data_IF_863648269590
#
_entry.id   IF_863648269590
#
_cell.length_a   1.000
_cell.length_b   1.000
_cell.length_c   1.000
_cell.angle_alpha   90.00
_cell.angle_beta   90.00
_cell.angle_gamma   90.00
#
_symmetry.space_group_name_H-M   'P 1'
#
loop_
_entity.id
_entity.type
_entity.pdbx_description
1 polymer ?
#
# COMPACT_ATOMS: atom_id res chain seq x y z
N UNK A 1 0.38 -1.05 14.40
CA UNK A 1 -0.23 -0.78 13.53
C UNK A 1 -1.21 -1.33 13.88
N UNK A 2 -2.64 -0.36 14.41
CA UNK A 2 -3.66 -1.60 15.39
C UNK A 2 -5.04 -1.61 14.13
N UNK A 3 -4.67 -1.24 13.38
CA UNK A 3 -5.67 -1.95 11.94
C UNK A 3 -5.30 -3.00 10.98
N UNK A 4 -3.84 -3.14 11.11
CA UNK A 4 -3.20 -4.57 10.35
C UNK A 4 -3.65 -5.64 11.18
N UNK A 5 -3.47 -5.65 12.72
CA UNK A 5 -3.86 -6.74 12.94
C UNK A 5 -5.26 -6.99 13.05
N UNK A 6 -6.38 -6.26 12.70
CA UNK A 6 -7.69 -6.27 12.79
C UNK A 6 -7.93 -6.97 11.31
N UNK A 7 -6.90 -6.49 9.96
CA UNK A 7 -7.08 -6.91 9.08
C UNK A 7 -6.58 -8.64 8.58
N UNK A 8 -5.82 -8.85 9.47
CA UNK A 8 -4.72 -10.08 9.72
C UNK A 8 -6.06 -10.92 10.35
N UNK A 9 -6.99 -10.76 11.78
CA UNK A 9 -8.16 -10.88 12.13
C UNK A 9 -8.74 -11.95 11.58
N UNK A 10 -9.32 -10.74 10.23
CA UNK A 10 -10.61 -10.81 9.49
C UNK A 10 -9.65 -11.79 8.70
N UNK A 11 -8.64 -11.82 8.08
CA UNK A 11 -8.76 -12.68 7.22
C UNK A 11 -8.18 -14.36 8.09
N UNK A 12 -7.78 -14.19 8.98
CA UNK A 12 -7.96 -15.66 9.56
C UNK A 12 -9.20 -15.69 10.12
N UNK A 13 -10.15 -15.13 10.54
CA UNK A 13 -12.02 -15.53 10.73
C UNK A 13 -12.52 -15.89 9.14
N UNK A 14 -11.47 -15.48 8.11
CA UNK A 14 -12.50 -15.96 6.38
C UNK A 14 -11.58 -17.55 6.70
N UNK A 15 -10.23 -17.86 6.85
CA UNK A 15 -9.82 -19.02 7.01
C UNK A 15 -10.78 -20.17 7.18
N UNK A 16 -10.94 -19.58 8.62
CA UNK A 16 -11.64 -20.76 9.88
C UNK A 16 -13.57 -21.22 8.97
N UNK A 17 -14.45 -19.90 8.47
CA UNK A 17 -15.35 -20.13 7.96
C UNK A 17 -15.07 -20.80 6.34
N UNK A 18 -13.85 -19.88 5.75
CA UNK A 18 -13.70 -21.25 4.37
C UNK A 18 -13.93 -22.46 4.64
N UNK A 19 -12.94 -23.34 5.19
CA UNK A 19 -12.78 -24.44 5.43
C UNK A 19 -14.21 -24.87 6.12
N UNK A 20 -15.03 -24.50 6.79
CA UNK A 20 -16.59 -25.16 7.04
C UNK A 20 -17.33 -24.98 5.72
N UNK A 21 -17.29 -23.94 4.85
CA UNK A 21 -18.25 -23.87 3.72
C UNK A 21 -17.39 -24.44 2.65
N UNK A 22 -16.31 -24.67 2.42
CA UNK A 22 -15.85 -25.31 1.47
C UNK A 22 -14.70 -26.28 1.73
N UNK A 23 -15.12 -27.73 1.78
CA UNK A 23 -14.13 -28.77 2.65
C UNK A 23 -12.97 -29.39 1.49
N UNK A 24 -13.83 -28.77 0.12
CA UNK A 24 -12.62 -29.75 -0.98
C UNK A 24 -11.33 -28.26 -0.92
N UNK A 25 -11.11 -27.36 -0.33
CA UNK A 25 -10.28 -26.54 -0.53
C UNK A 25 -9.83 -26.27 1.09
N UNK A 26 -10.01 -27.05 1.89
CA UNK A 26 -9.62 -27.21 3.65
C UNK A 26 -8.04 -27.44 3.40
N UNK A 27 -7.67 -26.18 4.79
CA UNK A 27 -6.19 -25.85 5.07
C UNK A 27 -6.38 -26.05 6.53
N UNK A 28 -5.61 -26.63 7.14
CA UNK A 28 -4.82 -27.88 8.22
C UNK A 28 -4.67 -26.22 9.37
N UNK A 29 -5.45 -26.74 10.68
CA UNK A 29 -5.67 -25.40 11.36
C UNK A 29 -4.29 -25.05 11.55
N UNK A 30 -3.12 -26.47 11.63
CA UNK A 30 -1.78 -25.69 12.44
C UNK A 30 -1.46 -24.85 11.15
N UNK A 31 -1.51 -25.00 9.73
CA UNK A 31 -1.03 -23.75 8.82
C UNK A 31 -1.73 -22.75 9.20
N UNK A 32 -3.41 -22.59 9.63
CA UNK A 32 -3.98 -21.18 10.02
C UNK A 32 -3.16 -20.44 10.84
N UNK A 33 -2.91 -21.53 12.23
CA UNK A 33 -2.57 -20.68 13.15
C UNK A 33 -0.41 -20.44 12.77
N UNK A 34 -0.69 -21.44 12.24
CA UNK A 34 1.17 -20.65 11.55
C UNK A 34 1.51 -19.27 10.88
N UNK A 35 -0.39 -18.94 9.91
CA UNK A 35 -0.59 -17.86 9.34
C UNK A 35 -0.65 -16.55 10.13
N UNK A 36 -1.30 -16.88 11.33
CA UNK A 36 -2.02 -15.82 12.79
C UNK A 36 -0.61 -15.78 13.02
N UNK A 37 0.43 -16.52 13.88
CA UNK A 37 1.53 -16.43 14.40
C UNK A 37 2.54 -15.53 13.75
N UNK A 38 2.61 -15.98 12.55
CA UNK A 38 3.59 -15.13 11.71
C UNK A 38 3.16 -14.12 11.51
N UNK A 39 1.69 -13.56 11.11
CA UNK A 39 0.87 -12.29 10.63
C UNK A 39 1.03 -11.11 12.05
N UNK A 40 0.88 -11.78 13.18
CA UNK A 40 0.68 -11.05 14.34
C UNK A 40 2.51 -10.71 14.79
N UNK A 41 2.74 -11.25 14.50
CA UNK A 41 4.50 -10.86 14.68
C UNK A 41 5.34 -10.02 13.35
N UNK A 42 4.57 -10.20 12.06
CA UNK A 42 5.03 -9.37 11.06
C UNK A 42 6.01 -9.86 10.14
N UNK A 43 6.13 -11.67 10.38
CA UNK A 43 7.11 -12.30 9.94
C UNK A 43 6.65 -12.79 8.89
N UNK A 44 7.17 -12.47 7.64
CA UNK A 44 7.19 -13.00 5.88
C UNK A 44 7.05 -14.38 5.95
N UNK A 45 6.13 -15.17 5.55
CA UNK A 45 6.29 -16.42 5.46
C UNK A 45 6.72 -16.67 3.44
N UNK A 46 7.92 -16.85 3.37
CA UNK A 46 8.70 -17.43 2.48
C UNK A 46 8.47 -18.88 1.88
N UNK A 47 7.52 -19.20 0.90
CA UNK A 47 7.14 -20.67 1.04
C UNK A 47 6.64 -20.34 -0.72
N UNK A 48 6.69 -21.04 -1.35
CA UNK A 48 5.90 -21.61 -2.45
C UNK A 48 4.35 -21.80 -2.40
N UNK A 49 4.42 -22.46 -1.11
CA UNK A 49 2.76 -22.90 -0.60
C UNK A 49 1.95 -21.95 -0.82
N UNK A 50 2.62 -20.56 -0.54
CA UNK A 50 1.90 -19.10 -0.46
C UNK A 50 1.18 -18.24 -1.41
N UNK A 51 -0.05 -18.24 -2.11
CA UNK A 51 0.40 -16.77 -2.85
C UNK A 51 0.86 -15.68 -2.37
N UNK A 52 1.15 -15.28 -1.03
CA UNK A 52 1.62 -13.80 -0.87
C UNK A 52 2.36 -14.44 0.70
N UNK A 53 3.31 -13.58 0.90
CA UNK A 53 4.39 -13.81 1.71
C UNK A 53 3.34 -13.32 3.13
N UNK A 54 2.04 -12.85 3.14
CA UNK A 54 1.03 -12.71 4.15
C UNK A 54 -0.16 -12.99 3.84
N UNK A 55 -0.13 -13.99 4.16
CA UNK A 55 -1.38 -15.21 3.71
C UNK A 55 -2.82 -14.60 4.07
N UNK A 56 -3.06 -13.95 5.31
CA UNK A 56 -3.94 -13.63 5.91
C UNK A 56 -4.11 -12.38 5.37
N UNK A 57 -2.92 -11.50 5.29
CA UNK A 57 -3.41 -9.91 4.57
C UNK A 57 -2.43 -9.61 3.47
N UNK A 58 -3.19 -9.98 2.24
CA UNK A 58 -2.21 -9.92 1.15
C UNK A 58 -1.30 -8.67 0.97
N UNK A 59 -2.33 -7.60 1.06
CA UNK A 59 -1.91 -6.26 0.87
C UNK A 59 -0.75 -5.77 1.77
N UNK A 60 -0.19 -6.59 2.76
CA UNK A 60 0.91 -6.05 3.88
C UNK A 60 1.81 -6.27 3.56
N UNK A 61 2.26 -7.19 2.13
CA UNK A 61 3.57 -7.02 1.37
C UNK A 61 4.14 -5.78 1.42
N UNK A 62 3.77 -5.06 1.01
CA UNK A 62 4.52 -3.26 0.84
C UNK A 62 4.82 -3.03 2.06
N UNK A 63 3.86 -2.97 3.25
CA UNK A 63 3.57 -2.53 4.74
C UNK A 63 5.27 -3.10 5.08
N UNK A 64 5.75 -4.25 4.80
CA UNK A 64 7.09 -5.17 5.71
C UNK A 64 8.02 -4.21 4.89
N UNK A 65 8.22 -4.09 3.32
CA UNK A 65 9.09 -3.21 2.52
C UNK A 65 8.90 -1.93 3.49
N UNK A 66 8.18 -1.11 3.80
CA UNK A 66 8.00 0.37 4.40
C UNK A 66 8.83 0.10 5.58
N UNK A 67 8.35 -1.28 6.18
CA UNK A 67 8.98 -1.25 7.80
C UNK A 67 10.82 -1.14 7.59
N UNK A 68 10.76 -2.30 6.88
CA UNK A 68 12.74 -2.64 5.91
C UNK A 68 13.26 -1.21 6.18
N UNK A 69 11.96 -0.38 5.07
CA UNK A 69 13.34 0.60 4.56
C UNK A 69 13.26 1.89 5.58
N UNK A 70 12.05 1.91 6.25
CA UNK A 70 12.50 2.66 7.47
C UNK A 70 12.88 2.57 8.39
N UNK A 71 13.37 1.61 9.06
CA UNK A 71 14.50 1.26 9.85
C UNK A 71 15.45 1.10 9.66
N UNK A 72 15.90 0.59 8.12
CA UNK A 72 17.26 1.43 7.25
C UNK A 72 17.48 2.86 7.03
N UNK A 73 17.10 3.26 7.19
CA UNK A 73 16.53 4.85 6.44
C UNK A 73 17.29 5.34 8.32
N UNK A 74 16.07 5.14 9.28
CA UNK A 74 17.02 5.73 10.51
C UNK A 74 18.21 5.34 11.02
N UNK A 75 18.70 4.12 10.72
CA UNK A 75 20.20 3.41 10.98
C UNK A 75 21.15 4.38 10.22
N UNK A 76 20.96 4.79 9.00
CA UNK A 76 21.94 5.61 8.21
C UNK A 76 21.36 7.18 8.03
N UNK A 77 20.76 7.44 8.77
CA UNK A 77 19.81 8.81 8.51
C UNK A 77 21.01 9.89 8.87
N UNK A 78 21.73 10.24 9.60
CA UNK A 78 23.14 10.75 9.53
C UNK A 78 24.03 10.75 8.33
N UNK A 79 24.16 10.39 8.00
CA UNK A 79 25.06 9.70 6.64
C UNK A 79 24.50 10.16 5.14
N UNK A 80 22.67 10.29 5.59
CA UNK A 80 22.47 10.72 3.91
C UNK A 80 22.63 11.84 3.56
N UNK A 81 23.63 12.74 2.87
CA UNK A 81 23.70 13.40 2.21
C UNK A 81 22.82 13.79 0.94
N UNK A 82 22.87 14.21 0.24
CA UNK A 82 22.09 14.97 -0.73
C UNK A 82 23.07 14.14 -2.14
N UNK A 83 23.95 13.97 -2.11
CA UNK A 83 24.76 12.77 -2.90
C UNK A 83 24.70 11.98 -2.71
N UNK A 84 25.02 10.95 -1.70
CA UNK A 84 24.72 9.81 -1.21
C UNK A 84 23.02 9.28 -1.57
N UNK A 85 22.02 10.37 -1.42
CA UNK A 85 20.73 9.87 -1.80
C UNK A 85 20.45 10.11 -3.20
N UNK A 86 21.12 10.68 -3.99
CA UNK A 86 21.07 10.78 -5.44
C UNK A 86 21.14 9.30 -6.07
N UNK A 87 22.43 9.08 -5.04
CA UNK A 87 23.39 7.60 -5.67
C UNK A 87 22.38 6.62 -5.76
N UNK A 88 21.88 6.29 -4.02
CA UNK A 88 20.80 5.26 -3.55
C UNK A 88 19.56 5.67 -4.60
N UNK A 89 19.19 6.91 -4.86
CA UNK A 89 18.27 6.72 -5.92
C UNK A 89 18.37 6.36 -6.98
N UNK A 90 19.52 6.71 -7.61
CA UNK A 90 20.11 5.59 -9.12
C UNK A 90 20.57 4.77 -9.25
N UNK A 91 20.92 4.21 -8.33
CA UNK A 91 21.23 2.75 -8.23
C UNK A 91 19.61 2.06 -8.27
N UNK A 92 18.50 2.21 -7.50
CA UNK A 92 18.18 1.55 -6.89
C UNK A 92 16.62 1.57 -8.02
N UNK A 93 17.28 2.90 -8.74
CA UNK A 93 16.32 2.62 -10.65
C UNK A 93 17.03 2.11 -11.70
N UNK A 94 18.13 1.68 -11.56
CA UNK A 94 19.30 1.08 -12.39
C UNK A 94 18.33 -0.97 -12.41
N UNK A 95 18.23 -1.01 -10.40
CA UNK A 95 17.51 -2.60 -10.43
C UNK A 95 16.84 -2.54 -10.31
N UNK A 96 15.64 -1.22 -10.41
CA UNK A 96 14.21 -1.78 -10.68
C UNK A 96 13.67 -1.73 -12.25
N UNK A 97 14.53 -1.22 -12.88
CA UNK A 97 14.65 -1.29 -14.27
C UNK A 97 15.34 -3.10 -14.85
N UNK A 98 15.79 -3.27 -14.45
CA UNK A 98 16.74 -4.35 -14.49
C UNK A 98 15.86 -5.43 -14.04
N UNK A 99 15.36 -5.77 -12.70
CA UNK A 99 14.23 -6.54 -12.16
C UNK A 99 12.88 -6.61 -12.87
N UNK A 100 12.16 -5.10 -13.46
CA UNK A 100 11.07 -5.14 -14.31
C UNK A 100 11.03 -5.93 -15.91
N UNK A 101 12.23 -5.82 -16.22
CA UNK A 101 12.56 -6.52 -17.62
C UNK A 101 12.66 -7.99 -17.12
N UNK A 102 13.36 -8.60 -16.23
CA UNK A 102 13.76 -9.81 -16.32
C UNK A 102 12.44 -10.31 -16.02
N UNK A 103 11.74 -9.98 -15.17
CA UNK A 103 10.60 -10.35 -14.56
C UNK A 103 9.31 -10.23 -15.47
N UNK A 104 9.66 -9.30 -16.53
CA UNK A 104 8.12 -9.04 -17.56
C UNK A 104 7.22 -7.80 -17.12
N UNK A 105 7.25 -7.69 -15.48
CA UNK A 105 6.30 -7.21 -14.70
C UNK A 105 6.61 -5.84 -13.60
N UNK A 106 6.16 -5.15 -12.86
CA UNK A 106 5.96 -4.38 -12.03
C UNK A 106 5.76 -4.60 -10.62
N UNK A 107 4.48 -5.63 -10.77
CA UNK A 107 3.94 -6.89 -10.34
C UNK A 107 4.64 -7.75 -9.11
N UNK A 108 5.97 -7.63 -8.91
CA UNK A 108 6.47 -8.66 -7.92
C UNK A 108 6.91 -7.55 -6.65
N UNK A 109 6.99 -8.44 -5.60
CA UNK A 109 7.68 -8.56 -3.97
C UNK A 109 6.84 -9.12 -2.95
N UNK A 110 5.27 -9.56 -3.64
CA UNK A 110 4.52 -10.26 -2.91
C UNK A 110 4.52 -11.55 -2.48
N UNK A 111 5.41 -12.47 -3.39
CA UNK A 111 5.40 -13.63 -3.36
C UNK A 111 6.93 -13.85 -2.58
N UNK A 112 7.27 -15.00 -2.08
CA UNK A 112 8.61 -15.57 -1.83
C UNK A 112 9.59 -15.92 -2.85
N UNK A 113 9.08 -15.95 -4.39
CA UNK A 113 10.12 -16.03 -5.17
C UNK A 113 10.64 -14.35 -5.51
N UNK A 114 9.85 -13.76 -5.26
CA UNK A 114 10.18 -12.52 -6.16
C UNK A 114 9.78 -10.91 -4.91
N UNK A 115 10.35 -11.65 -3.59
CA UNK A 115 10.24 -10.87 -2.20
C UNK A 115 11.66 -9.78 -2.70
N UNK A 116 12.65 -10.42 -3.05
CA UNK A 116 14.25 -9.62 -3.50
C UNK A 116 13.83 -8.82 -4.56
N UNK A 117 13.27 -8.97 -5.57
CA UNK A 117 12.85 -7.98 -6.02
C UNK A 117 11.75 -6.81 -6.01
N UNK A 118 11.45 -6.75 -4.87
CA UNK A 118 10.58 -6.03 -4.19
C UNK A 118 11.45 -4.97 -4.49
N UNK A 119 12.21 -5.30 -3.37
CA UNK A 119 13.84 -4.14 -2.81
C UNK A 119 13.84 -3.10 -3.95
N UNK A 120 14.10 -3.27 -4.77
CA UNK A 120 14.73 -1.72 -5.60
C UNK A 120 13.46 -0.89 -6.17
N UNK A 121 12.32 -1.71 -5.79
CA UNK A 121 11.28 -0.96 -6.05
C UNK A 121 10.72 0.30 -5.16
N UNK A 122 11.02 -0.66 -3.12
CA UNK A 122 10.35 0.25 -2.30
C UNK A 122 11.66 1.24 -2.14
N UNK A 123 12.66 0.69 -2.47
CA UNK A 123 14.12 1.65 -2.12
C UNK A 123 14.70 2.55 -3.06
N UNK A 124 13.36 2.58 -3.88
CA UNK A 124 13.61 4.02 -5.08
C UNK A 124 12.70 4.88 -4.41
N UNK A 125 11.67 4.02 -4.62
CA UNK A 125 9.66 5.35 -4.28
C UNK A 125 10.51 5.85 -3.09
N UNK A 126 10.73 5.31 -1.87
CA UNK A 126 11.02 5.57 -0.63
C UNK A 126 11.92 6.56 -0.99
N UNK A 127 13.12 6.50 -0.96
CA UNK A 127 14.44 7.69 -1.33
C UNK A 127 13.96 8.81 -2.19
N UNK A 128 13.67 8.16 -3.21
CA UNK A 128 12.87 9.67 -4.02
C UNK A 128 11.75 10.36 -3.39
N UNK A 129 10.99 10.01 -2.64
CA UNK A 129 10.29 10.69 -1.54
C UNK A 129 11.14 11.60 -0.69
N UNK A 130 12.32 11.00 0.04
CA UNK A 130 12.97 11.72 0.74
C UNK A 130 13.46 12.93 0.19
N UNK A 131 14.15 13.00 -1.14
CA UNK A 131 15.10 13.44 -1.47
C UNK A 131 14.28 14.98 -1.96
N UNK A 132 12.68 14.30 -2.93
CA UNK A 132 12.13 15.67 -3.28
C UNK A 132 11.73 16.37 -1.67
N UNK A 133 11.37 15.67 -1.06
CA UNK A 133 11.32 16.31 0.45
C UNK A 133 12.35 17.23 0.71
N UNK A 134 13.89 16.67 0.70
CA UNK A 134 14.76 17.60 1.32
C UNK A 134 14.72 18.70 0.10
N UNK A 135 14.23 18.42 -1.08
CA UNK A 135 14.82 19.40 -2.38
C UNK A 135 13.77 20.58 -2.28
N UNK A 136 12.21 20.00 -1.93
CA UNK A 136 11.27 20.80 -1.81
C UNK A 136 11.44 22.38 -1.33
N UNK A 137 12.33 22.39 -0.53
CA UNK A 137 12.77 24.00 0.30
C UNK A 137 13.41 24.54 -0.36
N UNK A 138 14.03 24.30 -1.30
CA UNK A 138 14.85 24.88 -2.51
C UNK A 138 14.02 25.53 -3.51
N UNK A 139 13.00 24.46 -4.32
CA UNK A 139 12.37 24.72 -5.37
C UNK A 139 10.92 24.85 -5.05
N UNK A 140 10.51 25.22 -3.69
CA UNK A 140 8.86 25.34 -3.98
C UNK A 140 8.73 27.14 -4.10
N UNK A 141 9.41 27.75 -4.13
CA UNK A 141 9.64 29.09 -4.46
C UNK A 141 9.59 29.19 -6.23
N UNK A 142 10.34 28.32 -6.90
CA UNK A 142 10.45 28.49 -8.19
C UNK A 142 9.13 27.66 -9.04
N UNK A 143 8.48 26.94 -7.93
CA UNK A 143 7.16 26.08 -8.41
C UNK A 143 6.06 27.07 -7.94
N UNK A 144 5.88 28.27 -8.21
CA UNK A 144 4.96 29.40 -7.78
C UNK A 144 3.77 29.22 -8.98
N UNK A 145 3.84 28.91 -9.82
CA UNK A 145 3.23 28.63 -10.65
C UNK A 145 2.15 27.31 -10.53
N UNK A 146 2.55 26.36 -9.71
CA UNK A 146 1.42 24.96 -9.54
C UNK A 146 0.41 26.01 -8.20
N UNK A 147 0.97 27.02 -7.35
CA UNK A 147 0.08 27.88 -6.68
C UNK A 147 -1.15 28.11 -7.15
N UNK A 148 -1.12 28.61 -8.69
CA UNK A 148 -2.44 29.35 -9.13
C UNK A 148 -2.68 28.36 -10.25
N UNK A 149 -4.13 27.78 -10.01
CA UNK A 149 -5.18 27.19 -10.96
C UNK A 149 -5.52 26.20 -10.35
N UNK A 150 -5.83 24.67 -11.30
CA UNK A 150 -6.74 23.49 -11.37
C UNK A 150 -5.64 22.38 -11.40
N UNK A 151 -4.61 22.24 -10.95
CA UNK A 151 -3.33 21.53 -11.18
C UNK A 151 -3.63 20.57 -10.39
N UNK A 152 -4.42 20.63 -8.82
CA UNK A 152 -4.85 19.01 -8.12
C UNK A 152 -5.88 18.37 -8.61
N UNK A 153 -6.51 18.93 -9.19
CA UNK A 153 -7.79 18.65 -10.08
C UNK A 153 -7.18 18.09 -11.77
N UNK A 154 -5.98 18.45 -12.12
CA UNK A 154 -5.16 17.75 -13.17
C UNK A 154 -4.21 16.93 -12.56
N UNK A 155 -4.19 16.45 -11.43
CA UNK A 155 -3.24 15.40 -10.69
C UNK A 155 -4.36 14.61 -10.82
N UNK A 156 -5.51 14.58 -10.59
CA UNK A 156 -6.62 13.97 -10.19
C UNK A 156 -7.06 13.02 -11.41
N UNK A 157 -7.25 13.97 -12.70
CA UNK A 157 -7.37 13.54 -14.03
C UNK A 157 -6.57 12.94 -14.61
N UNK A 158 -4.73 12.99 -14.24
CA UNK A 158 -3.92 12.49 -14.50
C UNK A 158 -3.64 11.04 -13.58
N UNK A 159 -3.99 10.98 -12.76
CA UNK A 159 -4.49 9.74 -12.03
C UNK A 159 -5.20 8.73 -12.57
N UNK A 160 -6.65 9.06 -12.63
CA UNK A 160 -7.39 8.11 -13.49
C UNK A 160 -7.03 7.68 -15.15
N UNK A 161 -6.35 8.42 -16.20
CA UNK A 161 -5.97 8.40 -16.79
C UNK A 161 -4.96 7.10 -16.52
N UNK A 162 -3.84 7.50 -15.91
CA UNK A 162 -2.87 6.72 -16.05
C UNK A 162 -3.69 5.15 -15.50
N UNK A 163 -4.31 4.78 -14.63
CA UNK A 163 -5.29 3.72 -14.30
C UNK A 163 -6.40 3.23 -15.47
N UNK A 164 -6.67 4.28 -16.30
CA UNK A 164 -7.52 3.63 -17.21
C UNK A 164 -7.16 3.16 -18.19
N UNK A 165 -5.76 3.29 -18.86
CA UNK A 165 -4.99 3.18 -19.98
C UNK A 165 -4.41 1.70 -19.78
N UNK A 166 -3.88 1.82 -19.15
CA UNK A 166 -2.90 0.41 -18.18
C UNK A 166 -2.97 -0.47 -19.42
N UNK A 167 -1.69 -0.69 -20.24
CA UNK A 167 -1.94 -1.15 -21.88
C UNK A 167 -1.50 -2.88 -21.11
N UNK A 168 -1.94 -3.65 -21.85
CA UNK A 168 -1.75 -5.12 -21.48
C UNK A 168 -0.43 -5.71 -22.69
N UNK A 169 0.63 -6.48 -22.15
CA UNK A 169 1.50 -6.87 -23.05
C UNK A 169 3.04 -6.48 -22.52
N UNK A 170 3.88 -6.37 -23.96
CA UNK A 170 5.35 -5.78 -23.74
C UNK A 170 5.60 -4.64 -23.30
N UNK A 171 4.54 -3.64 -23.45
CA UNK A 171 4.36 -2.25 -23.27
C UNK A 171 4.41 -1.59 -21.79
N UNK A 172 3.61 -3.02 -21.31
CA UNK A 172 3.49 -2.78 -19.46
C UNK A 172 4.47 -2.34 -18.67
N UNK A 173 5.68 -3.38 -18.97
CA UNK A 173 6.38 -2.49 -17.90
C UNK A 173 7.28 -1.47 -18.07
N UNK A 174 7.33 -0.64 -19.63
CA UNK A 174 7.80 0.48 -19.99
C UNK A 174 6.75 1.28 -19.04
N UNK A 175 5.41 1.19 -19.40
CA UNK A 175 4.38 1.84 -18.66
C UNK A 175 4.69 2.55 -17.60
N UNK A 176 4.34 1.17 -16.51
CA UNK A 176 4.84 1.09 -15.67
C UNK A 176 6.08 1.29 -14.66
N UNK A 177 7.20 1.51 -15.38
CA UNK A 177 8.22 2.55 -14.97
C UNK A 177 7.88 3.74 -15.01
N UNK A 178 7.68 4.14 -16.31
CA UNK A 178 7.23 5.38 -16.97
C UNK A 178 6.14 6.60 -15.61
N UNK A 179 5.19 5.64 -15.21
CA UNK A 179 4.55 5.83 -13.91
C UNK A 179 5.17 6.19 -12.77
N UNK A 180 6.08 5.39 -12.04
CA UNK A 180 6.37 4.65 -11.01
C UNK A 180 7.91 6.19 -10.68
N UNK A 181 8.58 6.42 -11.91
CA UNK A 181 9.77 6.90 -11.65
C UNK A 181 9.70 8.22 -12.10
N UNK A 182 8.57 8.67 -13.27
CA UNK A 182 7.98 10.20 -13.47
C UNK A 182 6.76 10.54 -13.58
N UNK A 183 5.40 9.95 -13.40
CA UNK A 183 4.35 10.19 -13.45
C UNK A 183 4.01 10.72 -12.00
N UNK A 184 4.04 9.72 -10.57
CA UNK A 184 3.42 9.17 -9.88
C UNK A 184 4.42 10.70 -8.58
N UNK A 185 5.86 10.80 -8.74
CA UNK A 185 6.64 12.16 -8.57
C UNK A 185 6.56 13.10 -8.83
N UNK A 186 6.12 13.28 -9.92
CA UNK A 186 5.22 14.63 -10.22
C UNK A 186 4.05 15.21 -9.92
N UNK A 187 3.26 14.06 -9.69
CA UNK A 187 1.59 14.24 -8.82
C UNK A 187 2.17 14.42 -7.45
N UNK A 188 2.84 13.57 -7.01
CA UNK A 188 3.17 13.95 -5.32
C UNK A 188 3.78 15.24 -5.27
N UNK A 189 4.97 15.77 -5.74
CA UNK A 189 5.10 17.35 -5.95
C UNK A 189 4.27 18.31 -6.13
N UNK A 190 3.10 18.02 -6.72
CA UNK A 190 2.29 19.12 -7.42
C UNK A 190 1.66 19.33 -6.00
N UNK A 191 0.79 17.97 -6.01
CA UNK A 191 0.08 17.77 -4.39
C UNK A 191 0.32 18.36 -3.11
N UNK A 192 2.05 18.67 -3.22
CA UNK A 192 3.06 19.59 -2.14
C UNK A 192 2.59 20.60 -2.43
N UNK A 193 2.74 21.26 -3.11
CA UNK A 193 2.57 22.22 -3.40
C UNK A 193 1.26 23.59 -3.77
N UNK A 194 0.16 22.65 -4.82
CA UNK A 194 -1.06 22.82 -5.36
C UNK A 194 -1.90 23.60 -4.20
N UNK A 195 -2.44 24.75 -3.84
CA UNK A 195 -3.85 25.14 -2.72
C UNK A 195 -4.41 24.00 -3.24
N UNK A 196 -5.28 23.54 -1.97
CA UNK A 196 -6.54 23.31 -1.85
C UNK A 196 -7.68 23.83 -1.93
N UNK A 197 -9.12 23.86 -2.52
CA UNK A 197 -9.61 24.83 -2.51
C UNK A 197 -10.51 24.50 -1.36
N UNK A 198 -10.79 25.75 -0.14
CA UNK A 198 -11.19 25.65 1.23
C UNK A 198 -12.46 24.64 1.03
N UNK A 199 -13.59 24.92 0.52
CA UNK A 199 -14.69 23.81 0.15
C UNK A 199 -14.06 22.24 -0.16
N UNK A 200 -13.33 21.65 -0.61
CA UNK A 200 -12.73 20.69 -1.12
C UNK A 200 -11.55 19.85 0.39
N UNK A 201 -11.05 21.11 1.15
CA UNK A 201 -10.25 20.47 2.06
C UNK A 201 -10.61 19.72 3.05
N UNK A 202 -11.58 19.77 3.01
CA UNK A 202 -12.34 18.77 4.49
C UNK A 202 -12.56 17.32 3.57
N UNK A 203 -12.61 17.01 2.48
CA UNK A 203 -13.01 16.01 1.47
C UNK A 203 -11.99 15.39 1.82
N UNK A 204 -10.72 16.38 1.37
CA UNK A 204 -9.56 15.75 0.96
C UNK A 204 -8.84 15.16 2.19
N UNK A 205 -8.94 15.83 3.67
CA UNK A 205 -8.45 15.49 4.79
C UNK A 205 -9.07 14.17 5.08
N UNK A 206 -10.19 13.71 4.75
CA UNK A 206 -11.02 12.75 4.94
C UNK A 206 -10.55 11.58 4.16
N UNK A 207 -9.89 11.65 3.26
CA UNK A 207 -9.81 10.93 2.19
C UNK A 207 -8.14 10.19 2.12
N UNK A 208 -7.49 11.48 2.76
CA UNK A 208 -5.77 10.80 3.29
C UNK A 208 -6.37 10.22 4.58
N UNK A 209 -7.22 10.66 5.44
CA UNK A 209 -7.52 9.55 6.74
C UNK A 209 -7.56 7.88 6.48
N UNK A 210 -8.78 8.24 5.65
CA UNK A 210 -9.28 6.95 5.70
C UNK A 210 -8.07 5.68 4.22
N UNK A 211 -7.48 6.38 3.56
CA UNK A 211 -6.68 6.23 2.72
C UNK A 211 -5.88 4.77 3.21
N UNK A 212 -4.76 4.92 4.48
CA UNK A 212 -4.55 3.42 5.26
C UNK A 212 -5.58 2.63 5.09
N UNK A 213 -6.63 2.45 6.08
CA UNK A 213 -7.67 2.03 6.12
C UNK A 213 -8.49 1.33 5.40
N UNK A 214 -8.33 2.07 3.92
CA UNK A 214 -8.83 1.12 2.54
C UNK A 214 -7.73 -0.05 2.01
N UNK A 215 -6.47 0.56 1.99
CA UNK A 215 -5.47 0.13 1.56
C UNK A 215 -5.81 -1.78 2.63
N UNK A 216 -5.76 -1.62 3.99
CA UNK A 216 -4.94 -2.47 4.34
C UNK A 216 -6.12 -3.76 5.28
N UNK A 217 -7.62 -3.17 4.60
CA UNK A 217 -9.01 -4.06 4.92
C UNK A 217 -9.26 -4.44 3.16
N UNK A 218 -8.77 -3.99 2.16
CA UNK A 218 -10.04 -4.71 0.96
C UNK A 218 -9.31 -5.73 0.79
N UNK A 219 -8.02 -6.71 1.19
CA UNK A 219 -7.43 -7.29 0.34
C UNK A 219 -8.30 -8.43 1.50
N UNK A 220 -8.40 -8.62 2.51
CA UNK A 220 -9.10 -9.31 3.09
C UNK A 220 -10.32 -9.44 2.81
N UNK A 221 -11.26 -8.34 2.45
CA UNK A 221 -12.77 -8.23 1.66
C UNK A 221 -12.84 -8.64 0.44
N UNK A 222 -11.73 -8.77 -0.13
CA UNK A 222 -11.60 -8.95 -1.47
C UNK A 222 -11.87 -10.91 -1.40
N UNK A 223 -10.59 -11.41 -0.43
CA UNK A 223 -11.01 -12.54 -0.10
C UNK A 223 -12.13 -13.72 0.62
N UNK A 224 -12.67 -12.87 1.30
CA UNK A 224 -14.24 -12.75 2.19
C UNK A 224 -15.25 -13.12 0.92
N UNK A 225 -15.12 -11.54 -0.04
CA UNK A 225 -16.42 -11.79 -0.57
C UNK A 225 -16.12 -12.95 -2.34
N UNK A 226 -14.89 -12.84 -2.41
CA UNK A 226 -14.47 -13.91 -3.50
C UNK A 226 -14.89 -15.60 -3.03
N UNK A 227 -14.42 -15.49 -1.70
CA UNK A 227 -14.72 -17.01 -1.26
C UNK A 227 -16.25 -17.13 -0.98
N UNK A 228 -17.32 -16.74 -0.74
CA UNK A 228 -18.24 -16.14 -0.46
C UNK A 228 -19.14 -16.71 -2.12
N UNK A 229 -18.79 -16.01 -2.98
CA UNK A 229 -19.26 -16.32 -4.15
C UNK A 229 -19.16 -17.89 -4.59
N UNK A 230 -17.86 -18.00 -4.25
CA UNK A 230 -17.86 -19.85 -4.67
C UNK A 230 -18.37 -20.74 -3.69
N UNK A 231 -18.35 -20.42 -2.75
CA UNK A 231 -19.38 -21.22 -1.54
C UNK A 231 -20.80 -21.17 -2.02
N UNK A 232 -21.50 -19.81 -2.57
CA UNK A 232 -22.76 -19.91 -3.05
C UNK A 232 -22.95 -19.94 -4.63
N UNK A 233 -22.00 -20.81 -5.23
CA UNK A 233 -21.56 -20.65 -6.67
C UNK A 233 -22.47 -19.42 -7.33
N UNK A 234 -22.18 -18.44 -6.85
CA UNK A 234 -22.51 -17.12 -7.67
C UNK A 234 -20.93 -16.67 -8.21
N UNK A 235 -21.51 -16.27 -9.60
CA UNK A 235 -19.66 -15.99 -10.13
C UNK A 235 -19.98 -14.11 -10.12
N UNK A 236 -18.61 -13.69 -8.95
CA UNK A 236 -19.15 -12.48 -8.86
C UNK A 236 -18.58 -11.46 -9.72
N UNK A 237 -18.08 -12.16 -11.12
CA UNK A 237 -17.36 -11.18 -12.14
C UNK A 237 -18.75 -11.36 -13.48
N UNK A 238 -20.27 -12.20 -13.14
CA UNK A 238 -20.97 -12.26 -14.46
C UNK A 238 -21.88 -10.65 -14.15
N UNK A 239 -22.09 -9.95 -13.37
CA UNK A 239 -22.67 -8.75 -13.19
C UNK A 239 -21.21 -7.29 -13.03
N UNK A 240 -19.92 -7.79 -13.53
CA UNK A 240 -18.93 -7.14 -13.83
C UNK A 240 -18.80 -5.44 -13.35
N UNK A 241 -19.68 -4.36 -13.59
CA UNK A 241 -19.67 -2.97 -13.05
C UNK A 241 -20.10 -2.79 -11.21
N UNK A 242 -21.06 -3.54 -11.69
CA UNK A 242 -22.05 -3.42 -10.47
C UNK A 242 -21.36 -4.51 -9.09
N UNK A 243 -20.81 -5.00 -8.92
CA UNK A 243 -20.26 -6.25 -8.11
C UNK A 243 -19.02 -5.09 -7.52
N UNK A 244 -17.66 -4.58 -8.75
CA UNK A 244 -16.89 -3.69 -8.62
C UNK A 244 -17.40 -2.43 -7.73
N UNK A 245 -18.19 -1.40 -7.98
CA UNK A 245 -18.44 -0.57 -7.49
C UNK A 245 -19.15 -1.21 -6.03
N UNK A 246 -20.00 -1.97 -5.48
CA UNK A 246 -20.15 -2.25 -4.47
C UNK A 246 -19.50 -2.95 -3.21
N UNK A 247 -18.43 -3.33 -3.92
CA UNK A 247 -17.14 -3.58 -3.05
C UNK A 247 -16.58 -2.71 -3.11
N UNK A 248 -15.76 -1.42 -3.70
CA UNK A 248 -15.68 -0.49 -3.76
C UNK A 248 -15.93 0.72 -2.37
N UNK A 249 -17.55 0.26 -2.76
CA UNK A 249 -18.21 1.44 -1.71
C UNK A 249 -18.11 0.65 -0.29
N UNK A 250 -18.32 -0.64 0.12
CA UNK A 250 -18.06 -1.56 0.91
C UNK A 250 -16.81 -1.31 1.99
N UNK A 251 -16.12 -1.26 1.24
CA UNK A 251 -14.89 -1.32 1.41
C UNK A 251 -14.59 0.31 2.08
N UNK A 252 -14.44 1.18 1.13
CA UNK A 252 -15.03 2.87 2.02
C UNK A 252 -15.50 2.60 2.90
N UNK A 253 -16.95 2.02 3.15
CA UNK A 253 -18.00 2.32 4.14
C UNK A 253 -17.16 1.29 5.65
N UNK A 254 -16.68 0.79 5.51
CA UNK A 254 -16.13 -0.30 6.59
C UNK A 254 -14.76 0.31 6.80
N UNK A 255 -13.86 0.65 5.92
CA UNK A 255 -12.70 1.42 6.13
C UNK A 255 -13.00 2.83 7.44
N UNK A 256 -14.13 3.04 7.28
CA UNK A 256 -13.96 4.91 7.51
C UNK A 256 -14.92 4.40 9.14
N UNK A 257 -15.71 2.88 9.11
CA UNK A 257 -16.04 2.86 10.42
C UNK A 257 -15.13 2.27 10.81
N UNK A 258 -13.96 1.55 10.71
CA UNK A 258 -12.85 1.03 11.55
C UNK A 258 -11.94 1.93 11.89
N UNK A 259 -11.89 2.94 11.01
CA UNK A 259 -11.24 3.96 11.39
C UNK A 259 -11.27 4.97 12.41
N UNK A 260 -12.72 5.00 12.55
CA UNK A 260 -13.59 5.61 14.00
C UNK A 260 -13.73 5.15 14.71
N UNK A 261 -14.01 3.92 15.20
CA UNK A 261 -14.68 2.76 16.35
C UNK A 261 -13.25 2.52 17.10
N UNK A 262 -12.28 1.93 15.87
CA UNK A 262 -11.30 0.82 16.25
C UNK A 262 -9.85 1.88 15.90
N UNK A 263 -9.15 2.20 15.01
CA UNK A 263 -7.63 2.85 14.61
C UNK A 263 -7.32 3.98 15.55
N UNK A 264 -8.23 5.29 15.25
CA UNK A 264 -8.16 6.32 16.10
C UNK A 264 -8.00 6.27 17.63
N UNK A 265 -8.86 5.34 17.98
CA UNK A 265 -9.49 5.52 19.47
C UNK A 265 -7.95 4.67 20.20
N UNK A 266 -7.29 3.73 19.50
CA UNK A 266 -6.42 2.40 20.20
C UNK A 266 -4.92 3.55 19.57
N UNK A 267 -5.05 4.37 18.66
CA UNK A 267 -3.35 5.01 18.53
C UNK A 267 -3.73 5.90 19.62
N UNK A 268 -4.97 7.00 19.64
CA UNK A 268 -5.00 7.59 20.76
C UNK A 268 -4.46 6.91 22.22
N UNK A 269 -4.80 5.82 22.75
CA UNK A 269 -4.88 5.45 23.83
C UNK A 269 -3.58 4.88 23.93
N UNK A 270 -2.65 3.90 22.69
CA UNK A 270 -1.10 4.15 22.82
C UNK A 270 -0.13 5.08 22.72
N UNK A 271 -0.29 6.35 22.20
CA UNK A 271 0.10 7.28 22.34
C UNK A 271 0.18 7.82 23.38
N UNK A 272 -1.19 7.88 24.58
CA UNK A 272 -1.06 8.49 25.76
C UNK A 272 0.12 7.66 26.73
N UNK A 273 -0.20 6.57 26.61
CA UNK A 273 0.69 5.37 27.37
C UNK A 273 2.14 5.38 27.49
N UNK A 274 2.41 5.67 25.91
CA UNK A 274 3.82 6.10 25.47
C UNK A 274 4.23 7.32 25.67
N UNK A 275 3.57 8.50 26.35
CA UNK A 275 4.34 9.91 26.86
C UNK A 275 4.09 9.33 28.04
N UNK A 276 3.06 8.78 28.78
CA UNK A 276 3.36 8.41 30.00
C UNK A 276 4.73 7.69 30.75
N UNK A 277 4.53 6.84 29.81
CA UNK A 277 5.93 5.91 30.17
C UNK A 277 7.30 6.71 30.05
N UNK A 278 7.41 7.37 28.85
CA UNK A 278 8.81 8.82 29.02
C UNK A 278 8.60 9.86 29.96
N UNK A 279 7.46 10.00 30.70
CA UNK A 279 7.45 11.13 31.72
C UNK A 279 8.07 10.72 32.83
N UNK A 280 7.78 9.06 33.10
CA UNK A 280 8.00 8.46 34.34
C UNK A 280 9.51 8.10 33.89
N UNK A 281 10.19 8.15 33.01
CA UNK A 281 11.67 7.42 32.80
C UNK A 281 12.23 8.65 32.65
#
# INVERSE_FOLDING_TARGET
YPLYLAGTLLGFFYLLVKNRLMPAEYMPLSEIGLQLTTGMFFIPLVSDAYHTIFPLNPASWSLFFELIVNIAYVAVFVVLSRRVLTGIVFVSLILLVAASVFAGTLDFGMTGKTIVSGLPRVTFSFFLGVLLCRSMTNWQGSLGFLRRGLWVEGAILLTLAVFAFAPAGGARVVYDLAAIAIVFPIMVATGAVAPTAPLLSGFYGWLGRISYPIYIIHTPMLMIIAGAGKAFSIDPFAHHPWFGIVMAVSVVVIADIATRVYDEPVRRFLQRQMQRARAVA
#
